data_IF_384017050059
#
_entry.id   IF_384017050059
#
_cell.length_a   1.000
_cell.length_b   1.000
_cell.length_c   1.000
_cell.angle_alpha   90.00
_cell.angle_beta   90.00
_cell.angle_gamma   90.00
#
_symmetry.space_group_name_H-M   'P 1'
#
loop_
_entity.id
_entity.type
_entity.pdbx_description
1 polymer ?
#
# COMPACT_ATOMS: atom_id res chain seq x y z
N UNK A 1 31.65 -1.49 -17.83
CA UNK A 1 31.38 -2.07 -16.89
C UNK A 1 29.68 -1.75 -16.39
N UNK A 2 28.92 -2.85 -16.77
CA UNK A 2 27.21 -2.25 -16.51
C UNK A 2 26.93 -3.64 -15.53
N UNK A 3 27.12 -2.84 -14.59
CA UNK A 3 26.08 -3.55 -13.23
C UNK A 3 24.77 -3.94 -13.67
N UNK A 4 24.17 -5.16 -14.41
CA UNK A 4 22.97 -5.30 -14.75
C UNK A 4 22.27 -5.71 -13.06
N UNK A 5 21.10 -4.59 -12.64
CA UNK A 5 20.50 -4.60 -11.45
C UNK A 5 19.71 -5.96 -11.37
N UNK A 6 20.04 -6.70 -10.51
CA UNK A 6 18.76 -7.99 -9.87
C UNK A 6 17.74 -7.34 -9.92
N UNK A 7 17.20 -7.30 -10.78
CA UNK A 7 15.32 -7.67 -10.13
C UNK A 7 15.09 -8.60 -9.60
N UNK A 8 14.21 -8.85 -8.72
CA UNK A 8 13.83 -9.70 -8.22
C UNK A 8 13.42 -10.84 -8.64
N UNK A 9 12.85 -11.76 -8.67
CA UNK A 9 12.45 -12.80 -9.88
C UNK A 9 10.36 -12.85 -9.37
N UNK A 10 10.14 -11.52 -9.17
CA UNK A 10 8.46 -11.18 -9.09
C UNK A 10 8.05 -11.13 -10.52
N UNK A 11 6.74 -11.50 -10.76
CA UNK A 11 6.09 -11.46 -11.88
C UNK A 11 5.01 -10.36 -11.71
N UNK A 12 4.69 -9.60 -13.12
CA UNK A 12 4.18 -8.36 -13.22
C UNK A 12 2.93 -8.46 -12.62
N UNK A 13 2.11 -9.56 -12.18
CA UNK A 13 1.07 -9.90 -11.80
C UNK A 13 1.31 -9.36 -9.99
N UNK A 14 2.71 -9.79 -9.40
CA UNK A 14 3.05 -9.73 -8.52
C UNK A 14 3.66 -8.28 -8.02
N UNK A 15 3.97 -7.85 -9.10
CA UNK A 15 4.24 -6.24 -8.80
C UNK A 15 3.17 -5.09 -8.56
N UNK A 16 1.84 -5.91 -9.49
CA UNK A 16 1.11 -4.71 -9.40
C UNK A 16 -0.26 -4.71 -8.46
N UNK A 17 -0.09 -6.05 -7.44
CA UNK A 17 -0.93 -6.12 -6.15
C UNK A 17 -0.25 -5.69 -5.27
N UNK A 18 1.09 -5.82 -5.24
CA UNK A 18 2.40 -5.27 -4.08
C UNK A 18 2.13 -3.39 -4.16
N UNK A 19 1.90 -2.93 -5.74
CA UNK A 19 2.01 -1.53 -5.66
C UNK A 19 -0.04 -1.23 -5.18
N UNK A 20 -0.74 -2.16 -5.75
CA UNK A 20 -2.00 -1.71 -5.02
C UNK A 20 -2.39 -1.75 -3.63
N UNK A 21 -1.01 -2.67 -2.77
CA UNK A 21 -1.23 -2.79 -1.20
C UNK A 21 -0.72 -1.51 -0.48
N UNK A 22 0.25 -0.85 -1.50
CA UNK A 22 0.43 0.28 -0.93
C UNK A 22 0.39 1.36 -1.00
N UNK A 23 -0.59 1.40 -2.43
CA UNK A 23 -1.45 3.04 -2.52
C UNK A 23 -2.67 2.79 -1.58
N UNK A 24 -3.16 1.42 -1.20
CA UNK A 24 -4.39 1.28 -0.36
C UNK A 24 -3.73 1.39 1.04
N UNK A 25 -2.83 1.89 1.44
CA UNK A 25 -2.28 1.92 2.74
C UNK A 25 -2.07 3.54 3.15
N UNK A 26 -2.55 4.43 2.43
CA UNK A 26 -3.03 5.69 2.88
C UNK A 26 -3.78 6.42 3.84
N UNK A 27 -3.69 7.29 4.75
CA UNK A 27 -4.36 7.97 5.68
C UNK A 27 -5.88 8.01 4.61
N UNK A 28 -6.66 8.55 5.19
CA UNK A 28 -8.10 8.83 4.84
C UNK A 28 -7.49 10.72 4.10
N UNK A 29 -8.08 11.40 3.48
CA UNK A 29 -7.47 12.28 3.24
C UNK A 29 -8.27 13.45 3.62
N UNK A 30 -7.64 14.65 3.56
CA UNK A 30 -8.06 15.83 4.65
C UNK A 30 -9.72 16.21 4.38
N UNK A 31 -9.70 16.56 2.85
CA UNK A 31 -10.60 17.10 2.23
C UNK A 31 -12.11 16.15 2.99
N UNK A 32 -12.12 14.88 2.99
CA UNK A 32 -12.98 13.57 3.34
C UNK A 32 -13.35 13.71 4.62
N UNK A 33 -12.24 14.03 5.33
CA UNK A 33 -12.73 14.19 7.18
C UNK A 33 -13.30 15.64 6.97
N UNK A 34 -13.06 16.98 6.81
CA UNK A 34 -13.60 17.76 6.71
C UNK A 34 -15.23 17.62 6.03
N UNK A 35 -15.38 16.84 4.86
CA UNK A 35 -16.57 16.72 4.02
C UNK A 35 -17.85 16.18 5.40
N UNK A 36 -17.13 15.01 5.97
CA UNK A 36 -17.87 13.91 6.96
C UNK A 36 -17.80 14.52 8.15
N UNK A 37 -17.56 15.76 8.52
CA UNK A 37 -18.02 16.11 9.95
C UNK A 37 -17.02 15.63 10.86
N UNK A 38 -15.61 15.12 10.22
CA UNK A 38 -14.92 14.09 11.40
C UNK A 38 -15.37 13.00 11.67
N UNK A 39 -16.83 12.14 10.84
CA UNK A 39 -16.84 11.24 11.06
C UNK A 39 -15.85 10.00 10.29
N UNK A 40 -15.21 10.54 9.32
CA UNK A 40 -14.23 9.39 8.83
C UNK A 40 -12.76 9.47 8.88
N UNK A 41 -12.45 9.70 10.56
CA UNK A 41 -10.93 10.18 10.76
C UNK A 41 -9.86 9.29 10.17
N UNK A 42 -9.79 8.35 10.36
CA UNK A 42 -8.83 6.77 10.18
C UNK A 42 -9.42 6.04 9.21
N UNK A 43 -8.44 5.29 8.29
CA UNK A 43 -8.74 4.19 7.50
C UNK A 43 -8.36 2.78 8.55
N UNK A 44 -9.73 1.73 8.73
CA UNK A 44 -9.62 0.85 9.66
C UNK A 44 -8.98 -0.33 9.01
N UNK A 45 -8.07 -0.24 7.48
CA UNK A 45 -7.83 -1.47 6.89
C UNK A 45 -6.51 -0.73 6.71
N UNK A 46 -5.94 0.16 7.68
CA UNK A 46 -4.37 0.35 7.12
C UNK A 46 -3.92 -0.81 8.01
N UNK A 47 -2.36 -0.90 7.44
CA UNK A 47 -1.52 -1.98 7.89
C UNK A 47 -0.30 -1.37 8.01
N UNK A 48 0.18 -2.43 9.09
CA UNK A 48 1.90 -2.23 9.48
C UNK A 48 2.48 -3.65 9.22
N UNK A 49 3.59 -2.91 7.97
CA UNK A 49 4.96 -4.38 7.32
C UNK A 49 5.05 -4.72 8.97
N UNK A 50 5.33 -4.56 9.39
CA UNK A 50 5.53 -5.64 10.95
C UNK A 50 4.89 -6.22 11.67
N UNK A 51 3.39 -5.90 11.43
CA UNK A 51 2.48 -6.31 12.06
C UNK A 51 1.64 -7.63 11.16
N UNK A 52 1.65 -6.96 10.21
CA UNK A 52 1.13 -7.59 9.30
C UNK A 52 1.66 -8.19 7.65
N UNK A 53 2.02 -9.40 7.12
CA UNK A 53 2.40 -9.57 6.16
C UNK A 53 1.66 -9.32 5.12
N UNK A 54 1.93 -9.30 3.60
CA UNK A 54 1.30 -9.56 2.35
C UNK A 54 1.43 -11.09 1.95
N UNK A 55 0.03 -11.50 1.92
CA UNK A 55 0.30 -13.30 1.06
C UNK A 55 -0.19 -12.60 -0.21
N UNK A 56 1.19 -12.27 -0.79
CA UNK A 56 1.20 -12.15 -2.54
C UNK A 56 1.93 -13.15 -3.28
N UNK A 57 2.29 -14.51 -2.72
CA UNK A 57 2.80 -15.58 -3.05
C UNK A 57 1.98 -16.59 -2.88
#
# INVERSE_FOLDING_TARGET
MDQVRQVSHNTKGQKMRLAKAHVQNQRVPTWAIIKSNRKVVSHPKRRHWRRNSLKVK
#
